data_IF_412333171993
#
_entry.id   IF_412333171993
#
_cell.length_a   1.000
_cell.length_b   1.000
_cell.length_c   1.000
_cell.angle_alpha   90.00
_cell.angle_beta   90.00
_cell.angle_gamma   90.00
#
_symmetry.space_group_name_H-M   'P 1'
#
loop_
_entity.id
_entity.type
_entity.pdbx_description
1 polymer ?
#
# COMPACT_ATOMS: atom_id res chain seq x y z
N UNK A 1 -6.36 4.72 -7.63
CA UNK A 1 -5.80 6.02 -7.56
C UNK A 1 -6.24 7.16 -8.70
N UNK A 2 -7.22 6.47 -9.08
CA UNK A 2 -7.64 7.71 -10.38
C UNK A 2 -8.43 9.07 -9.81
N UNK A 3 -8.79 8.76 -8.68
CA UNK A 3 -9.83 9.89 -7.98
C UNK A 3 -9.03 10.84 -7.19
N UNK A 4 -7.89 10.05 -6.39
CA UNK A 4 -6.80 11.04 -6.18
C UNK A 4 -6.46 11.86 -6.85
N UNK A 5 -5.82 11.47 -8.56
CA UNK A 5 -5.19 12.42 -9.25
C UNK A 5 -6.38 13.20 -9.69
N UNK A 6 -7.85 13.15 -9.86
CA UNK A 6 -8.61 14.19 -9.96
C UNK A 6 -8.55 14.95 -9.00
N UNK A 7 -8.49 14.64 -7.82
CA UNK A 7 -7.98 15.87 -6.98
C UNK A 7 -7.05 16.75 -7.07
N UNK A 8 -6.11 16.19 -7.35
CA UNK A 8 -4.59 16.23 -7.73
C UNK A 8 -4.78 17.54 -8.61
N UNK A 9 -5.72 16.94 -9.77
CA UNK A 9 -5.56 18.15 -11.06
C UNK A 9 -6.55 19.19 -10.65
N UNK A 10 -7.77 19.39 -9.84
CA UNK A 10 -8.20 20.63 -9.52
C UNK A 10 -7.44 21.41 -8.88
N UNK A 11 -6.31 21.12 -7.68
CA UNK A 11 -5.45 21.61 -7.33
C UNK A 11 -4.66 22.25 -8.39
N UNK A 12 -3.97 21.76 -9.24
CA UNK A 12 -2.93 22.05 -10.04
C UNK A 12 -1.70 21.37 -9.61
N UNK A 13 -1.89 20.33 -8.48
CA UNK A 13 -0.51 19.45 -8.21
C UNK A 13 -0.28 18.13 -8.10
N UNK A 14 0.56 17.23 -8.88
CA UNK A 14 0.60 16.11 -8.50
C UNK A 14 1.86 15.62 -7.54
N UNK A 15 1.63 15.04 -6.72
CA UNK A 15 2.65 14.36 -5.83
C UNK A 15 2.57 13.01 -6.17
N UNK A 16 3.70 11.83 -5.79
CA UNK A 16 3.40 10.54 -5.19
C UNK A 16 2.54 10.20 -4.63
N UNK A 17 1.83 9.19 -5.26
CA UNK A 17 0.53 8.62 -4.40
C UNK A 17 0.91 7.38 -3.41
N UNK A 18 0.81 7.06 -2.03
CA UNK A 18 1.28 6.04 -1.45
C UNK A 18 -0.13 5.67 -1.01
N UNK A 19 0.21 3.99 -1.14
CA UNK A 19 -1.01 2.92 -0.81
C UNK A 19 -0.68 2.67 0.39
N UNK A 20 -1.97 2.79 1.55
CA UNK A 20 -1.65 2.77 3.06
C UNK A 20 -2.21 0.84 2.75
N UNK A 21 -1.72 -0.24 3.10
CA UNK A 21 -2.32 -1.61 3.04
C UNK A 21 -2.34 -1.91 4.49
N UNK A 22 -3.75 -1.42 5.09
CA UNK A 22 -4.45 -1.78 6.44
C UNK A 22 -5.66 -2.43 6.63
N UNK A 23 -5.91 -2.78 4.97
CA UNK A 23 -7.21 -3.97 5.14
C UNK A 23 -7.24 -4.95 4.53
N UNK A 24 -8.01 -6.05 4.32
CA UNK A 24 -7.85 -7.29 4.32
C UNK A 24 -7.90 -7.75 2.88
N UNK A 25 -8.84 -6.62 2.18
CA UNK A 25 -9.12 -7.01 0.76
C UNK A 25 -8.20 -6.25 0.30
N UNK A 26 -6.70 -5.51 0.85
CA UNK A 26 -5.70 -4.66 0.17
C UNK A 26 -4.89 -5.81 0.16
N UNK A 27 -4.47 -7.04 1.00
CA UNK A 27 -3.84 -7.93 0.85
C UNK A 27 -4.21 -9.04 0.15
N UNK A 28 -5.70 -9.48 -0.14
CA UNK A 28 -6.08 -10.40 -1.35
C UNK A 28 -5.51 -9.40 -2.69
N UNK A 29 -5.40 -8.43 -3.04
CA UNK A 29 -5.65 -7.72 -4.04
C UNK A 29 -3.87 -6.85 -4.13
N UNK A 30 -2.71 -7.40 -3.61
CA UNK A 30 -1.41 -6.62 -3.17
C UNK A 30 -1.05 -6.36 -4.43
N UNK A 31 -0.80 -7.29 -5.31
CA UNK A 31 -0.37 -7.66 -6.91
C UNK A 31 -0.61 -5.77 -7.63
N UNK A 32 -2.43 -5.30 -7.75
CA UNK A 32 -2.79 -4.54 -8.26
C UNK A 32 -2.83 -3.42 -7.47
N UNK A 33 -2.41 -3.10 -5.92
CA UNK A 33 -2.08 -2.03 -5.15
C UNK A 33 -0.78 -1.60 -5.76
N UNK A 34 0.09 -2.72 -5.72
CA UNK A 34 1.70 -2.14 -5.88
C UNK A 34 1.60 -1.72 -7.71
N UNK A 35 1.01 -2.60 -8.21
CA UNK A 35 1.13 -1.83 -9.87
C UNK A 35 0.34 -0.21 -9.80
N UNK A 36 -0.83 0.00 -9.61
CA UNK A 36 -1.62 0.88 -9.56
C UNK A 36 -1.29 2.60 -8.74
N UNK A 37 0.13 1.94 -7.79
CA UNK A 37 0.72 3.26 -7.33
C UNK A 37 1.79 3.97 -7.55
N UNK A 38 2.47 4.98 -6.74
CA UNK A 38 3.53 5.06 -7.01
C UNK A 38 4.78 4.73 -5.59
N UNK A 39 4.15 4.23 -4.86
CA UNK A 39 4.35 3.12 -3.74
C UNK A 39 3.44 2.68 -2.61
N UNK A 40 3.84 2.03 -1.36
CA UNK A 40 3.12 1.16 -0.63
C UNK A 40 3.52 1.43 1.12
N UNK A 41 2.80 1.49 2.16
CA UNK A 41 3.22 1.44 3.07
C UNK A 41 2.42 0.41 3.58
N UNK A 42 3.24 -0.68 4.42
CA UNK A 42 2.29 -1.58 5.02
C UNK A 42 2.36 -0.79 6.66
N UNK A 43 0.94 -0.53 6.75
CA UNK A 43 0.68 0.47 8.22
C UNK A 43 -0.07 -0.98 9.05
N UNK A 44 0.96 -1.24 10.19
CA UNK A 44 1.48 -2.94 10.96
C UNK A 44 -0.26 -2.25 11.73
N UNK A 45 -0.22 -1.15 12.54
CA UNK A 45 -1.35 -1.08 13.47
C UNK A 45 -2.41 -1.49 12.76
N UNK A 46 -3.14 -0.67 12.05
CA UNK A 46 -4.53 -0.86 11.43
C UNK A 46 -4.71 -2.27 10.92
N UNK A 47 -2.97 -2.57 10.14
CA UNK A 47 -3.78 -4.13 9.37
C UNK A 47 -4.19 -5.46 10.69
N UNK A 48 -3.54 -4.78 12.30
CA UNK A 48 -3.33 -6.34 13.13
C UNK A 48 -4.89 -5.89 13.57
N UNK A 49 -5.59 -4.52 13.62
CA UNK A 49 -6.63 -4.29 14.07
C UNK A 49 -8.07 -5.02 13.10
N UNK A 50 -7.74 -5.50 11.72
CA UNK A 50 -8.48 -5.82 11.02
C UNK A 50 -8.02 -7.26 10.64
N UNK A 51 -7.04 -7.93 10.51
CA UNK A 51 -6.29 -9.04 9.85
C UNK A 51 -5.46 -9.43 11.27
N UNK A 52 -5.54 -11.04 11.38
CA UNK A 52 -4.80 -11.98 12.00
C UNK A 52 -3.49 -11.51 12.28
N UNK A 53 -3.09 -10.77 13.52
CA UNK A 53 -2.01 -10.04 14.14
C UNK A 53 -0.99 -10.76 13.62
N UNK A 54 -0.85 -12.45 13.77
CA UNK A 54 0.21 -13.24 13.92
C UNK A 54 0.49 -13.47 12.28
N UNK A 55 -0.31 -12.82 11.19
CA UNK A 55 0.00 -13.20 9.92
C UNK A 55 0.61 -11.74 9.49
N UNK A 56 0.17 -10.73 10.20
CA UNK A 56 0.86 -9.43 9.74
C UNK A 56 2.14 -9.66 9.16
N UNK A 57 3.11 -10.23 9.93
CA UNK A 57 4.56 -10.45 9.77
C UNK A 57 5.18 -10.52 8.29
N UNK A 58 3.88 -12.00 7.66
CA UNK A 58 3.97 -12.68 6.31
C UNK A 58 4.11 -11.76 5.74
N UNK A 59 2.32 -10.85 5.76
CA UNK A 59 1.79 -10.12 4.54
C UNK A 59 3.19 -9.06 4.70
N UNK A 60 3.67 -8.23 5.41
CA UNK A 60 4.67 -7.39 5.26
C UNK A 60 5.75 -7.92 4.56
N UNK A 61 6.21 -9.26 4.33
CA UNK A 61 7.24 -9.74 3.82
C UNK A 61 6.81 -10.46 2.21
N UNK A 62 5.83 -10.47 2.24
CA UNK A 62 5.31 -10.72 0.97
C UNK A 62 5.10 -9.38 0.08
N UNK A 63 4.81 -8.13 0.93
CA UNK A 63 4.74 -6.95 0.31
C UNK A 63 5.96 -6.28 0.00
N UNK A 64 6.87 -6.26 0.85
CA UNK A 64 8.47 -5.95 0.45
C UNK A 64 9.19 -6.44 -0.65
N UNK A 65 8.57 -7.93 -0.77
CA UNK A 65 9.49 -8.38 -2.06
C UNK A 65 8.32 -8.44 -3.33
N UNK A 66 7.25 -7.92 -3.30
CA UNK A 66 6.72 -8.02 -4.60
C UNK A 66 7.13 -6.21 -4.69
N UNK A 67 7.15 -5.15 -3.91
CA UNK A 67 7.25 -3.69 -4.71
C UNK A 67 9.31 -4.23 -4.76
N UNK A 68 9.67 -4.47 -4.22
CA UNK A 68 11.15 -4.72 -4.58
C UNK A 68 11.17 -5.18 -6.09
N UNK A 69 10.72 -6.33 -6.60
CA UNK A 69 10.51 -6.91 -7.81
C UNK A 69 10.05 -5.60 -8.78
N UNK A 70 9.35 -4.58 -8.24
CA UNK A 70 8.42 -4.04 -9.33
C UNK A 70 9.03 -2.60 -9.31
N UNK A 71 10.24 -2.67 -8.68
CA UNK A 71 10.75 -1.40 -8.21
C UNK A 71 10.20 -0.08 -8.10
N UNK A 72 9.03 -0.45 -6.60
CA UNK A 72 8.44 0.23 -6.10
C UNK A 72 8.71 0.80 -4.53
N UNK A 73 9.02 1.93 -4.29
CA UNK A 73 9.48 2.35 -2.97
C UNK A 73 8.23 1.76 -1.89
N UNK A 74 8.53 1.12 -0.69
CA UNK A 74 8.23 0.42 0.14
C UNK A 74 8.32 1.28 1.86
N UNK A 75 7.33 1.50 2.21
CA UNK A 75 7.72 1.95 4.09
C UNK A 75 7.09 0.66 4.91
N UNK A 76 7.77 0.75 6.31
CA UNK A 76 7.03 0.33 6.85
C UNK A 76 6.49 1.02 7.61
N UNK A 77 5.47 1.21 8.69
CA UNK A 77 4.99 2.03 9.86
C UNK A 77 4.16 0.59 11.02
N UNK A 78 4.00 1.77 11.94
CA UNK A 78 3.32 1.32 13.18
C UNK A 78 2.31 2.28 13.23
#
# INVERSE_FOLDING_TARGET
VADVHRVMDEEGRRVPVIAKVEKPQAVDNMEDVVMAFDGVMVARGDLAVEYPLEKVPMVQKRLIELCRRNAKPVIVAT
#
